data_IF_848556741323
#
_entry.id   IF_848556741323
#
_cell.length_a   1.000
_cell.length_b   1.000
_cell.length_c   1.000
_cell.angle_alpha   90.00
_cell.angle_beta   90.00
_cell.angle_gamma   90.00
#
_symmetry.space_group_name_H-M   'P 1'
#
loop_
_entity.id
_entity.type
_entity.pdbx_description
1 polymer ?
#
# COMPACT_ATOMS: atom_id res chain seq x y z
N UNK A 1 4.50 -21.88 19.44
CA UNK A 1 4.48 -20.49 18.74
C UNK A 1 5.37 -19.76 19.23
N UNK A 2 6.35 -18.90 18.23
CA UNK A 2 7.20 -17.77 19.16
C UNK A 2 8.49 -18.51 18.46
N UNK A 3 8.38 -18.38 16.89
CA UNK A 3 9.77 -18.97 16.51
C UNK A 3 9.77 -17.63 15.42
N UNK A 4 10.93 -16.70 15.13
CA UNK A 4 10.75 -15.38 14.15
C UNK A 4 11.02 -16.23 12.61
N UNK A 5 10.01 -15.05 12.32
CA UNK A 5 9.74 -14.95 10.29
C UNK A 5 10.17 -13.81 10.03
N UNK A 6 10.43 -14.17 8.80
CA UNK A 6 10.89 -12.66 7.75
C UNK A 6 9.78 -13.14 6.40
N UNK A 7 9.09 -12.33 6.32
CA UNK A 7 8.45 -12.44 4.75
C UNK A 7 8.53 -11.68 3.88
N UNK A 8 9.45 -11.86 3.16
CA UNK A 8 9.28 -11.32 1.48
C UNK A 8 8.38 -11.65 0.75
N UNK A 9 7.57 -10.21 0.23
CA UNK A 9 6.40 -10.16 -0.15
C UNK A 9 6.96 -9.82 -1.65
N UNK A 10 8.29 -9.26 -1.90
CA UNK A 10 8.85 -9.00 -3.29
C UNK A 10 9.83 -10.08 -3.54
N UNK A 11 9.90 -11.10 -3.07
CA UNK A 11 10.88 -12.17 -3.32
C UNK A 11 9.98 -13.34 -3.53
N UNK A 12 8.82 -13.24 -3.03
CA UNK A 12 7.39 -14.29 -2.63
C UNK A 12 8.03 -15.26 -0.98
N UNK A 13 8.66 -15.01 -0.96
CA UNK A 13 9.66 -15.82 0.19
C UNK A 13 9.39 -15.91 1.61
N UNK A 14 9.41 -16.84 2.54
CA UNK A 14 9.17 -16.99 4.01
C UNK A 14 10.33 -17.31 4.66
N UNK A 15 11.33 -17.04 5.49
CA UNK A 15 12.07 -17.29 6.24
C UNK A 15 11.62 -17.84 7.70
N UNK A 16 11.62 -19.34 8.27
CA UNK A 16 11.67 -19.06 9.58
C UNK A 16 12.78 -19.41 10.29
N UNK A 17 12.68 -19.27 11.31
CA UNK A 17 13.82 -18.95 11.96
C UNK A 17 15.09 -18.56 11.53
N UNK A 18 15.53 -17.64 10.90
CA UNK A 18 16.77 -17.10 10.11
C UNK A 18 17.72 -16.89 10.94
N UNK A 19 19.26 -17.49 10.11
CA UNK A 19 20.52 -17.53 11.03
C UNK A 19 20.74 -15.91 10.49
N UNK A 20 21.80 -15.33 11.36
CA UNK A 20 21.78 -14.25 12.06
C UNK A 20 22.55 -13.19 10.78
N UNK A 21 22.58 -14.00 9.74
CA UNK A 21 23.50 -13.87 8.52
C UNK A 21 22.25 -13.26 7.60
N UNK A 22 21.29 -13.78 7.79
CA UNK A 22 19.83 -13.68 6.90
C UNK A 22 19.23 -12.44 7.58
N UNK A 23 19.15 -12.31 9.17
CA UNK A 23 18.56 -11.40 9.63
C UNK A 23 18.98 -10.07 9.56
N UNK A 24 20.50 -9.77 9.27
CA UNK A 24 21.42 -8.74 9.18
C UNK A 24 21.00 -8.28 7.41
N UNK A 25 20.80 -8.93 6.60
CA UNK A 25 20.66 -8.52 5.44
C UNK A 25 19.55 -7.99 5.39
N UNK A 26 18.27 -8.77 5.47
CA UNK A 26 17.13 -8.54 5.70
C UNK A 26 16.77 -7.06 6.32
N UNK A 27 17.44 -7.06 7.86
CA UNK A 27 17.25 -5.60 8.47
C UNK A 27 18.26 -4.59 7.47
N UNK A 28 19.10 -4.52 6.33
CA UNK A 28 19.84 -3.75 5.86
C UNK A 28 18.86 -3.93 4.92
N UNK A 29 18.21 -4.46 4.45
CA UNK A 29 16.74 -4.20 3.16
C UNK A 29 15.76 -3.65 3.42
N UNK A 30 15.26 -3.28 4.59
CA UNK A 30 14.12 -2.75 5.49
C UNK A 30 14.20 -1.23 5.48
N UNK A 31 16.07 -0.71 5.89
CA UNK A 31 16.25 0.39 6.37
C UNK A 31 16.21 0.83 4.98
N UNK A 32 16.94 0.46 3.83
CA UNK A 32 17.06 0.81 2.45
C UNK A 32 15.55 1.09 1.76
N UNK A 33 14.45 0.49 2.03
CA UNK A 33 13.05 0.62 1.67
C UNK A 33 12.52 1.57 2.48
N UNK A 34 12.42 1.85 3.89
CA UNK A 34 12.27 2.99 4.63
C UNK A 34 12.91 4.17 3.79
N UNK A 35 14.07 4.62 3.23
CA UNK A 35 14.90 5.50 2.43
C UNK A 35 14.09 5.79 1.53
N UNK A 36 13.86 4.50 0.42
CA UNK A 36 13.00 5.35 -0.34
C UNK A 36 11.76 5.13 -0.44
N UNK A 37 11.08 4.78 0.52
CA UNK A 37 9.72 5.15 0.99
C UNK A 37 9.71 6.89 1.05
N UNK A 38 10.51 7.37 1.96
CA UNK A 38 10.76 8.91 2.68
C UNK A 38 11.09 9.70 1.48
N UNK A 39 11.81 9.41 0.35
CA UNK A 39 12.12 9.93 -0.64
C UNK A 39 10.96 9.85 -1.90
N UNK A 40 10.32 8.76 -1.68
CA UNK A 40 8.80 8.82 -2.53
C UNK A 40 7.69 9.78 -2.02
N UNK A 41 7.68 10.19 -0.79
CA UNK A 41 7.10 10.66 -0.06
C UNK A 41 6.92 12.44 -0.27
N UNK A 42 8.32 12.63 -0.74
CA UNK A 42 8.72 14.18 -1.31
C UNK A 42 7.90 14.44 -2.68
N UNK A 43 7.65 12.89 -3.26
CA UNK A 43 6.85 13.20 -4.85
C UNK A 43 5.63 13.46 -4.32
N UNK A 44 4.31 13.25 -3.24
CA UNK A 44 3.31 13.86 -2.92
C UNK A 44 2.48 14.36 -3.46
N UNK A 45 3.39 16.11 -3.66
CA UNK A 45 3.16 17.37 -3.66
C UNK A 45 3.28 17.32 -5.32
N UNK A 46 3.98 16.98 -6.66
CA UNK A 46 4.47 16.77 -7.57
C UNK A 46 3.25 16.37 -8.30
N UNK A 47 3.46 17.58 -9.44
CA UNK A 47 2.31 16.84 -10.42
C UNK A 47 2.80 15.61 -11.39
N UNK A 48 1.80 14.71 -11.66
CA UNK A 48 2.16 13.84 -12.35
C UNK A 48 1.98 13.90 -14.01
N UNK A 49 3.04 14.64 -14.62
CA UNK A 49 3.54 14.75 -15.75
C UNK A 49 5.05 13.56 -16.70
N UNK A 50 4.12 13.60 -17.77
CA UNK A 50 5.42 12.83 -18.96
C UNK A 50 6.28 13.52 -19.16
N UNK A 51 7.67 13.34 -19.24
CA UNK A 51 9.02 14.10 -19.54
C UNK A 51 8.82 14.62 -20.85
N UNK A 52 7.61 14.28 -21.84
CA UNK A 52 7.12 14.98 -23.01
C UNK A 52 6.19 16.06 -22.80
N UNK A 53 5.60 16.68 -21.18
CA UNK A 53 4.73 17.50 -20.56
C UNK A 53 3.14 16.80 -20.84
N UNK A 54 3.13 15.73 -21.15
CA UNK A 54 1.37 15.33 -20.78
C UNK A 54 1.31 14.76 -19.19
N UNK A 55 -0.20 15.78 -18.54
CA UNK A 55 -0.57 15.64 -17.45
C UNK A 55 -1.23 14.14 -17.29
N UNK A 56 -0.74 13.39 -16.99
CA UNK A 56 -1.73 11.85 -16.30
C UNK A 56 -2.73 12.37 -14.96
N UNK A 57 -3.62 11.75 -14.76
CA UNK A 57 -5.12 11.63 -13.47
C UNK A 57 -4.31 10.19 -12.68
N UNK A 58 -3.89 11.06 -11.59
CA UNK A 58 -3.43 9.11 -10.50
C UNK A 58 -5.07 9.60 -9.40
N UNK A 59 -5.46 8.03 -10.07
CA UNK A 59 -6.60 7.96 -8.65
C UNK A 59 -6.58 6.67 -8.19
N UNK A 60 -7.14 6.80 -7.38
CA UNK A 60 -7.34 5.35 -6.02
C UNK A 60 -8.06 4.52 -6.65
N UNK A 61 -8.21 3.30 -6.53
CA UNK A 61 -9.06 1.93 -6.18
C UNK A 61 -9.24 1.52 -4.61
N UNK A 62 -10.59 2.16 -4.42
CA UNK A 62 -10.38 1.62 -2.79
C UNK A 62 -11.92 0.65 -2.68
N UNK A 63 -12.14 0.76 -1.48
CA UNK A 63 -12.82 -0.67 -0.96
C UNK A 63 -14.13 0.14 -0.12
N UNK A 64 -13.47 1.37 0.69
CA UNK A 64 -14.15 1.70 1.36
C UNK A 64 -13.59 3.08 1.60
N UNK A 65 -14.28 3.95 2.79
CA UNK A 65 -13.92 5.28 3.54
C UNK A 65 -13.19 5.42 4.03
N UNK A 66 -12.42 4.64 4.98
CA UNK A 66 -11.07 4.38 5.10
C UNK A 66 -9.88 4.37 4.23
N UNK A 67 -10.19 3.69 3.41
CA UNK A 67 -8.99 3.66 2.03
C UNK A 67 -9.00 5.00 1.54
N UNK A 68 -10.36 5.59 0.80
CA UNK A 68 -10.25 6.65 0.61
C UNK A 68 -9.41 8.16 1.46
N UNK A 69 -9.41 8.09 2.62
CA UNK A 69 -9.11 9.10 3.25
C UNK A 69 -7.73 9.26 3.46
N UNK A 70 -7.01 7.58 3.27
CA UNK A 70 -5.45 6.75 3.42
C UNK A 70 -5.12 7.07 1.72
N UNK A 71 -5.79 7.31 0.57
CA UNK A 71 -5.47 7.66 -0.53
C UNK A 71 -5.32 8.98 -0.88
N UNK A 72 -5.84 10.10 -0.14
CA UNK A 72 -5.65 11.25 -0.22
C UNK A 72 -4.71 11.93 0.54
N UNK A 73 -3.92 11.37 1.59
CA UNK A 73 -2.74 11.34 1.97
C UNK A 73 -1.63 11.01 1.15
N UNK A 74 -2.05 9.71 0.41
CA UNK A 74 -0.93 9.73 -0.71
C UNK A 74 -0.97 10.27 -2.09
N UNK A 75 -1.68 11.27 -2.07
CA UNK A 75 -1.69 12.30 -3.45
C UNK A 75 -2.39 12.32 -4.22
N UNK A 76 -3.83 10.87 -4.65
CA UNK A 76 -4.80 10.63 -4.85
C UNK A 76 -5.48 11.77 -5.54
N UNK A 77 -5.65 12.56 -7.10
CA UNK A 77 -6.01 13.08 -7.71
C UNK A 77 -7.47 12.87 -7.53
N UNK A 78 -8.34 11.84 -7.16
CA UNK A 78 -9.35 11.51 -7.32
C UNK A 78 -10.03 9.86 -7.15
N UNK A 79 -11.17 9.56 -6.98
CA UNK A 79 -11.15 7.75 -7.08
C UNK A 79 -11.73 7.55 -8.04
N UNK A 80 -10.74 6.74 -8.44
CA UNK A 80 -11.27 6.26 -9.82
C UNK A 80 -12.23 4.93 -9.76
N UNK A 81 -12.28 3.88 -9.05
CA UNK A 81 -12.69 3.08 -8.63
C UNK A 81 -12.90 2.69 -7.22
N UNK A 82 -14.47 2.41 -6.83
CA UNK A 82 -15.09 2.42 -5.77
C UNK A 82 -15.28 1.00 -5.75
N UNK A 83 -14.95 0.17 -4.98
CA UNK A 83 -15.64 -1.20 -4.63
C UNK A 83 -16.63 -1.47 -3.91
N UNK A 84 -17.26 -1.41 -4.47
CA UNK A 84 -18.49 -1.59 -3.39
C UNK A 84 -18.83 -3.34 -2.81
N UNK A 85 -18.25 -3.82 -2.93
CA UNK A 85 -18.33 -5.74 -2.58
C UNK A 85 -18.16 -5.65 -0.95
N UNK A 86 -16.75 -5.28 -0.99
CA UNK A 86 -16.55 -5.08 0.33
C UNK A 86 -17.53 -4.42 1.50
N UNK A 87 -18.45 -3.60 1.05
CA UNK A 87 -19.58 -3.33 1.84
C UNK A 87 -20.74 -4.54 2.58
N UNK A 88 -20.47 -5.78 1.38
CA UNK A 88 -21.37 -7.14 1.57
C UNK A 88 -20.43 -7.98 2.52
N UNK A 89 -19.05 -8.46 1.96
CA UNK A 89 -18.20 -9.30 2.33
C UNK A 89 -17.85 -9.19 4.07
N UNK A 90 -17.63 -7.96 5.04
CA UNK A 90 -17.64 -8.14 6.13
C UNK A 90 -18.67 -8.11 6.91
N UNK A 91 -19.81 -8.32 6.56
CA UNK A 91 -20.74 -8.77 7.29
C UNK A 91 -21.95 -10.13 7.65
N UNK A 92 -22.39 -9.83 8.80
CA UNK A 92 -23.26 -11.52 9.03
C UNK A 92 -24.22 -11.26 8.04
N UNK A 93 -24.86 -9.98 7.61
CA UNK A 93 -25.93 -9.76 6.71
C UNK A 93 -26.22 -8.95 5.67
N UNK A 94 -26.95 -8.36 4.64
CA UNK A 94 -26.97 -7.75 3.72
C UNK A 94 -27.12 -6.64 4.00
N UNK A 95 -26.29 -5.48 3.96
CA UNK A 95 -26.67 -3.41 3.92
C UNK A 95 -28.12 -3.22 3.26
N UNK A 96 -28.64 -2.46 3.87
CA UNK A 96 -30.11 -1.67 3.45
C UNK A 96 -29.47 -0.39 2.46
N UNK A 97 -30.46 -0.03 1.88
CA UNK A 97 -30.26 1.27 1.09
C UNK A 97 -29.73 1.82 1.93
N UNK A 98 -30.14 2.40 2.87
CA UNK A 98 -30.03 4.00 3.60
C UNK A 98 -28.68 3.68 4.42
N UNK A 99 -27.89 2.79 4.42
CA UNK A 99 -26.63 2.37 4.83
C UNK A 99 -25.28 2.84 4.00
#
# INVERSE_FOLDING_TARGET
TGAEIIVDANAGQVHISPPDTVRAQYAAQISRQEAEKRALEELLAEPAVTLDGRNVALWANVGGVAEAAEALTHGAQGIGLFRTEFLYMDRQSLPCEEE
#
